data_IF_643484810718
#
_entry.id   IF_643484810718
#
_cell.length_a   1.000
_cell.length_b   1.000
_cell.length_c   1.000
_cell.angle_alpha   90.00
_cell.angle_beta   90.00
_cell.angle_gamma   90.00
#
_symmetry.space_group_name_H-M   'P 1'
#
loop_
_entity.id
_entity.type
_entity.pdbx_description
1 polymer ?
#
# COMPACT_ATOMS: atom_id res chain seq x y z
N UNK A 1 7.21 -16.59 17.80
CA UNK A 1 6.67 -16.23 16.65
C UNK A 1 5.98 -17.73 16.06
N UNK A 2 4.89 -18.31 16.48
CA UNK A 2 4.36 -19.85 16.23
C UNK A 2 3.16 -19.52 15.50
N UNK A 3 3.24 -20.61 14.30
CA UNK A 3 1.84 -20.54 13.44
C UNK A 3 0.50 -21.33 14.00
N UNK A 4 -0.44 -20.73 14.56
CA UNK A 4 -1.49 -21.41 15.13
C UNK A 4 -2.66 -21.53 14.33
N UNK A 5 -3.12 -22.32 13.83
CA UNK A 5 -4.09 -22.18 12.83
C UNK A 5 -5.45 -22.75 13.28
N UNK A 6 -5.49 -23.20 14.65
CA UNK A 6 -6.89 -23.16 15.39
C UNK A 6 -8.03 -22.38 14.78
N UNK A 7 -9.14 -22.98 15.06
CA UNK A 7 -10.43 -21.98 14.64
C UNK A 7 -11.29 -21.58 15.92
N UNK A 8 -11.02 -22.74 17.06
CA UNK A 8 -11.56 -22.23 18.47
C UNK A 8 -10.54 -23.06 19.29
N UNK A 9 -10.59 -22.26 20.44
CA UNK A 9 -9.94 -22.54 21.98
C UNK A 9 -10.85 -22.64 23.06
N UNK A 10 -10.60 -23.18 23.93
CA UNK A 10 -11.32 -24.06 25.29
C UNK A 10 -11.59 -22.40 25.54
N UNK A 11 -12.74 -22.54 26.56
CA UNK A 11 -12.92 -21.96 27.71
C UNK A 11 -12.35 -21.99 28.76
N UNK A 12 -12.37 -21.00 29.66
CA UNK A 12 -11.78 -20.62 31.10
C UNK A 12 -12.48 -22.08 32.13
N UNK A 13 -12.11 -22.25 33.16
CA UNK A 13 -12.50 -22.99 33.82
C UNK A 13 -14.17 -22.69 34.67
N UNK A 14 -14.50 -21.09 34.19
CA UNK A 14 -15.70 -20.83 34.57
C UNK A 14 -16.63 -20.74 33.68
N UNK A 15 -16.20 -21.39 32.33
CA UNK A 15 -17.09 -21.45 31.06
C UNK A 15 -17.44 -20.45 30.55
N UNK A 16 -16.68 -19.16 30.43
CA UNK A 16 -15.83 -17.77 30.12
C UNK A 16 -15.09 -17.68 28.57
N UNK A 17 -15.25 -16.81 27.67
CA UNK A 17 -14.39 -16.94 26.70
C UNK A 17 -12.82 -16.32 27.42
N UNK A 18 -12.12 -16.84 27.05
CA UNK A 18 -10.54 -15.94 26.90
C UNK A 18 -10.37 -15.44 25.65
N UNK A 19 -9.27 -14.69 26.10
CA UNK A 19 -8.50 -14.04 25.09
C UNK A 19 -8.78 -13.98 23.53
N UNK A 20 -8.35 -15.59 23.15
CA UNK A 20 -8.93 -16.19 22.14
C UNK A 20 -9.88 -17.24 22.06
N UNK A 21 -10.66 -17.59 21.66
CA UNK A 21 -12.07 -18.45 22.12
C UNK A 21 -12.55 -18.70 20.38
N UNK A 22 -12.58 -17.74 19.71
CA UNK A 22 -13.08 -18.15 18.20
C UNK A 22 -12.10 -17.15 16.78
N UNK A 23 -11.52 -17.92 15.96
CA UNK A 23 -11.01 -17.27 14.72
C UNK A 23 -11.13 -16.13 14.08
N UNK A 24 -12.53 -15.75 13.81
CA UNK A 24 -12.80 -14.88 13.24
C UNK A 24 -12.67 -13.41 14.24
N UNK A 25 -12.91 -13.95 15.42
CA UNK A 25 -12.35 -12.51 16.35
C UNK A 25 -10.94 -12.61 16.75
N UNK A 26 -9.88 -13.50 17.17
CA UNK A 26 -8.93 -13.28 17.41
C UNK A 26 -8.29 -14.67 17.00
N UNK A 27 -6.93 -14.47 16.76
CA UNK A 27 -6.16 -16.07 16.63
C UNK A 27 -4.44 -15.13 16.89
N UNK A 28 -3.74 -16.27 17.85
CA UNK A 28 -2.73 -15.72 18.73
C UNK A 28 -1.82 -15.18 17.58
N UNK A 29 -1.25 -15.93 15.99
CA UNK A 29 -0.61 -15.46 15.29
C UNK A 29 -1.06 -14.30 14.44
N UNK A 30 -2.32 -14.05 14.32
CA UNK A 30 -2.64 -12.77 13.57
C UNK A 30 -2.52 -11.55 14.75
N UNK A 31 -2.66 -11.81 16.07
CA UNK A 31 -2.72 -10.54 17.33
C UNK A 31 -0.89 -10.38 17.55
N UNK A 32 -0.32 -11.41 17.25
CA UNK A 32 1.27 -11.40 17.25
C UNK A 32 1.51 -10.51 16.15
N UNK A 33 1.08 -10.89 15.01
CA UNK A 33 1.65 -9.44 13.73
C UNK A 33 0.83 -8.62 13.61
N UNK A 34 0.17 -8.15 14.09
CA UNK A 34 -1.01 -6.61 14.95
C UNK A 34 -0.31 -5.82 15.37
N UNK A 35 0.67 -6.81 16.49
CA UNK A 35 1.39 -6.01 17.92
C UNK A 35 2.51 -5.47 16.95
N UNK A 36 2.93 -6.52 16.24
CA UNK A 36 3.89 -6.22 15.49
C UNK A 36 4.04 -4.69 14.66
N UNK A 37 3.05 -5.12 13.68
CA UNK A 37 2.89 -3.55 12.75
C UNK A 37 2.57 -2.72 13.70
N UNK A 38 1.72 -2.58 14.45
CA UNK A 38 1.36 -1.55 15.34
C UNK A 38 2.84 -0.91 16.27
N UNK A 39 3.11 -1.81 16.35
CA UNK A 39 5.19 -1.33 16.90
C UNK A 39 5.35 -0.20 15.90
N UNK A 40 5.87 -0.61 14.41
CA UNK A 40 6.39 0.18 13.52
C UNK A 40 5.84 1.32 13.26
N UNK A 41 4.17 1.29 13.11
CA UNK A 41 3.55 2.85 13.08
C UNK A 41 3.60 3.99 14.24
N UNK A 42 3.55 3.12 15.15
CA UNK A 42 3.59 3.68 16.78
C UNK A 42 1.63 3.75 16.96
N UNK A 43 0.74 2.91 16.71
CA UNK A 43 -0.23 2.73 17.08
C UNK A 43 -1.14 1.34 17.45
N UNK A 44 -2.19 0.87 17.19
CA UNK A 44 -3.30 -0.18 17.31
C UNK A 44 -3.55 -0.34 16.04
N UNK A 45 -2.78 -1.95 15.65
CA UNK A 45 -3.26 -2.42 13.86
C UNK A 45 -3.44 -3.51 14.36
N UNK A 46 -4.21 -3.72 12.64
CA UNK A 46 -5.88 -4.52 12.79
C UNK A 46 -5.46 -5.20 11.16
N UNK A 47 -5.14 -6.60 10.81
CA UNK A 47 -5.08 -7.15 10.01
C UNK A 47 -6.40 -7.52 9.53
N UNK A 48 -6.36 -7.71 7.77
CA UNK A 48 -7.51 -8.08 6.79
C UNK A 48 -6.90 -8.77 5.62
N UNK A 49 -7.69 -9.30 4.74
CA UNK A 49 -7.55 -10.25 4.00
C UNK A 49 -6.44 -10.07 2.83
N UNK A 50 -6.29 -8.29 2.58
CA UNK A 50 -5.82 -7.60 1.41
C UNK A 50 -5.92 -6.29 2.12
N UNK A 51 -5.17 -5.39 1.39
CA UNK A 51 -4.96 -4.06 1.34
C UNK A 51 -6.63 -3.51 0.93
N UNK A 52 -7.02 -3.99 -0.52
CA UNK A 52 -8.70 -3.77 -0.61
C UNK A 52 -9.46 -3.91 0.60
N UNK A 53 -9.26 -4.80 1.13
CA UNK A 53 -10.29 -5.51 2.01
C UNK A 53 -10.25 -4.56 3.26
N UNK A 54 -8.99 -3.99 3.76
CA UNK A 54 -8.84 -3.16 4.34
C UNK A 54 -9.41 -1.80 4.67
N UNK A 55 -9.10 -1.30 3.37
CA UNK A 55 -9.61 0.16 2.37
C UNK A 55 -11.21 -0.57 3.07
N UNK A 56 -11.88 -1.36 2.18
CA UNK A 56 -13.24 -1.33 2.36
C UNK A 56 -13.92 -1.19 3.83
N UNK A 57 -13.42 -2.29 5.00
CA UNK A 57 -13.46 -2.08 6.31
C UNK A 57 -13.55 -0.87 6.86
N UNK A 58 -12.32 -0.16 7.04
CA UNK A 58 -11.81 0.63 6.99
C UNK A 58 -13.21 2.00 6.57
N UNK A 59 -13.15 2.27 5.59
CA UNK A 59 -14.49 3.34 5.13
C UNK A 59 -16.04 2.71 5.53
N UNK A 60 -16.46 1.24 5.15
CA UNK A 60 -17.82 0.80 5.61
C UNK A 60 -17.99 1.18 7.30
N UNK A 61 -16.85 1.20 7.57
CA UNK A 61 -17.21 1.00 9.81
C UNK A 61 -16.83 2.65 10.23
N UNK A 62 -16.40 3.62 9.19
CA UNK A 62 -16.62 5.29 9.47
C UNK A 62 -17.28 5.92 8.54
N UNK A 63 -18.49 5.83 7.64
CA UNK A 63 -18.85 6.52 7.18
C UNK A 63 -20.53 5.95 6.92
N UNK A 64 -21.54 6.87 6.77
CA UNK A 64 -22.57 6.22 6.20
C UNK A 64 -22.97 6.68 4.44
N UNK A 65 -24.29 6.26 4.46
CA UNK A 65 -24.86 6.57 3.30
C UNK A 65 -25.04 7.94 2.95
N UNK A 66 -24.49 8.77 2.13
CA UNK A 66 -24.37 10.30 1.55
C UNK A 66 -23.20 11.18 2.07
N UNK A 67 -21.98 10.12 2.99
CA UNK A 67 -21.11 10.89 3.09
C UNK A 67 -19.86 10.63 1.59
N UNK A 68 -18.70 12.13 1.68
CA UNK A 68 -18.37 12.16 0.76
C UNK A 68 -16.86 12.12 1.13
N UNK A 69 -15.96 11.10 0.40
CA UNK A 69 -14.54 10.83 0.67
C UNK A 69 -13.98 11.67 -0.51
N UNK A 70 -13.00 12.74 0.06
CA UNK A 70 -12.34 13.35 -0.15
C UNK A 70 -10.89 12.14 -0.93
N UNK A 71 -10.70 11.73 -2.04
CA UNK A 71 -9.59 10.97 -2.24
C UNK A 71 -8.44 12.03 -3.76
N UNK A 72 -7.22 11.13 -3.01
CA UNK A 72 -5.91 11.91 -3.45
C UNK A 72 -5.94 11.57 -4.84
N UNK A 73 -6.15 12.31 -6.28
CA UNK A 73 -5.58 12.44 -7.53
C UNK A 73 -4.39 11.65 -7.73
N UNK A 74 -4.32 10.70 -8.97
CA UNK A 74 -3.51 9.84 -9.20
C UNK A 74 -2.85 8.76 -8.03
N UNK A 75 -3.38 8.35 -6.92
CA UNK A 75 -3.59 7.54 -6.00
C UNK A 75 -3.57 5.97 -6.98
N UNK A 76 -3.15 5.07 -5.81
CA UNK A 76 -3.59 3.71 -6.68
C UNK A 76 -5.21 3.14 -7.25
N UNK A 77 -4.90 3.05 -8.46
CA UNK A 77 -6.30 3.34 -9.19
C UNK A 77 -7.44 2.18 -8.84
N UNK A 78 -6.91 0.50 -7.80
CA UNK A 78 -7.82 -0.21 -6.92
C UNK A 78 -8.74 1.10 -5.57
N UNK A 79 -7.59 1.74 -5.17
CA UNK A 79 -8.77 2.92 -4.38
C UNK A 79 -9.84 3.12 -5.17
N UNK A 80 -9.62 4.04 -6.02
CA UNK A 80 -10.56 4.60 -6.61
C UNK A 80 -12.03 3.48 -7.51
N UNK A 81 -11.67 2.43 -7.74
CA UNK A 81 -12.31 1.48 -7.80
C UNK A 81 -13.04 1.39 -6.85
N UNK A 82 -13.03 0.62 -5.51
CA UNK A 82 -12.94 0.04 -4.78
C UNK A 82 -14.21 1.63 -4.34
N UNK A 83 -13.78 2.89 -4.28
CA UNK A 83 -15.05 3.83 -3.83
C UNK A 83 -16.48 3.73 -4.70
N UNK A 84 -15.13 3.80 -5.93
CA UNK A 84 -16.66 3.70 -6.98
C UNK A 84 -17.87 2.34 -6.78
N UNK A 85 -17.13 1.56 -6.65
CA UNK A 85 -18.03 0.27 -6.01
C UNK A 85 -19.05 0.82 -5.33
N UNK A 86 -18.43 1.62 -4.12
CA UNK A 86 -19.72 2.34 -3.14
C UNK A 86 -20.65 3.25 -3.07
N UNK A 87 -20.40 4.02 -4.23
CA UNK A 87 -21.43 4.69 -4.76
C UNK A 87 -22.99 4.21 -4.69
N UNK A 88 -23.00 2.82 -5.22
CA UNK A 88 -24.48 2.53 -4.92
C UNK A 88 -24.95 1.96 -3.74
N UNK A 89 -23.90 2.18 -2.78
CA UNK A 89 -24.41 2.03 -1.09
C UNK A 89 -24.19 3.76 -0.44
N UNK A 90 -24.58 4.56 -1.70
CA UNK A 90 -24.81 5.98 -1.06
C UNK A 90 -23.71 6.65 -0.88
N UNK A 91 -22.62 6.55 -0.83
CA UNK A 91 -21.46 7.56 -0.38
C UNK A 91 -20.77 8.17 -1.85
N UNK A 92 -20.14 8.85 -1.66
CA UNK A 92 -19.78 10.18 -2.52
C UNK A 92 -18.51 10.65 -2.46
N UNK A 93 -17.38 10.44 -3.45
CA UNK A 93 -16.44 10.29 -4.22
C UNK A 93 -16.01 11.71 -4.76
N UNK A 94 -14.85 12.40 -4.29
CA UNK A 94 -14.22 13.58 -4.84
C UNK A 94 -13.33 13.29 -5.01
N UNK A 95 -12.36 13.32 -5.84
CA UNK A 95 -10.85 13.41 -6.19
C UNK A 95 -10.33 15.27 -6.04
N UNK A 96 -8.90 14.91 -5.36
CA UNK A 96 -8.00 16.44 -5.48
C UNK A 96 -6.96 16.35 -5.22
N UNK A 97 -6.38 17.18 -5.83
CA UNK A 97 -4.59 17.20 -5.76
C UNK A 97 -3.87 17.35 -4.08
N UNK A 98 -3.69 15.87 -3.69
CA UNK A 98 -2.87 15.78 -2.69
C UNK A 98 -1.63 16.91 -2.09
N UNK A 99 -1.29 17.86 -3.15
CA UNK A 99 -0.56 18.86 -2.60
C UNK A 99 -0.96 20.02 -1.58
N UNK A 100 -2.14 20.25 -1.97
CA UNK A 100 -2.62 21.55 -1.54
C UNK A 100 -3.85 20.83 -0.30
N UNK A 101 -4.66 22.48 0.30
CA UNK A 101 -5.75 21.46 1.26
C UNK A 101 -7.04 20.65 0.66
N UNK A 102 -7.57 19.50 1.47
CA UNK A 102 -8.93 19.03 0.81
C UNK A 102 -9.99 20.01 0.95
N UNK A 103 -10.64 19.32 -0.36
CA UNK A 103 -12.26 20.07 -0.55
C UNK A 103 -13.04 20.18 0.92
N UNK A 104 -13.65 21.24 0.91
CA UNK A 104 -15.05 21.68 1.86
C UNK A 104 -16.10 20.82 1.88
N UNK A 105 -16.23 20.68 2.86
CA UNK A 105 -17.74 19.54 2.80
C UNK A 105 -17.59 17.84 2.76
N UNK A 106 -15.88 17.43 3.15
CA UNK A 106 -15.93 15.64 3.04
C UNK A 106 -15.98 15.40 4.90
N UNK A 107 -15.76 13.67 4.95
CA UNK A 107 -16.45 13.33 5.73
C UNK A 107 -15.19 12.38 6.43
N UNK A 108 -14.29 12.04 5.21
CA UNK A 108 -13.15 11.14 5.02
C UNK A 108 -11.88 11.97 4.33
N UNK A 109 -11.06 12.25 4.65
CA UNK A 109 -9.34 12.73 3.72
C UNK A 109 -9.02 11.00 3.31
N UNK A 110 -8.58 10.93 2.56
CA UNK A 110 -7.86 9.56 1.68
C UNK A 110 -6.68 9.88 0.99
N UNK A 111 -5.77 10.10 1.38
CA UNK A 111 -4.19 10.43 0.75
C UNK A 111 -3.21 9.08 0.80
N UNK A 112 -2.47 9.05 -0.69
CA UNK A 112 -1.12 8.10 -0.51
C UNK A 112 0.07 8.59 -0.64
N UNK A 113 0.91 8.01 -0.16
CA UNK A 113 2.44 8.63 0.40
C UNK A 113 3.39 8.07 -0.11
N UNK A 114 3.91 7.79 -1.20
CA UNK A 114 3.40 8.26 -2.62
C UNK A 114 2.59 7.97 -3.21
N UNK A 115 2.28 8.61 -3.72
CA UNK A 115 0.98 8.38 -4.98
C UNK A 115 1.40 7.34 -5.81
N UNK A 116 0.88 6.70 -6.29
CA UNK A 116 0.90 5.17 -7.27
C UNK A 116 0.29 5.37 -8.57
N UNK A 117 1.13 5.49 -9.89
CA UNK A 117 2.01 5.96 -10.07
C UNK A 117 3.20 6.68 -10.17
N UNK A 118 2.11 8.33 -9.95
CA UNK A 118 2.63 9.17 -10.24
C UNK A 118 4.07 10.24 -9.06
N UNK A 119 4.18 9.11 -7.78
CA UNK A 119 4.68 9.49 -6.38
C UNK A 119 4.95 10.49 -6.20
N UNK A 120 3.83 11.31 -6.40
CA UNK A 120 3.15 12.47 -5.82
C UNK A 120 3.52 12.76 -3.63
N UNK A 121 3.92 13.27 -3.20
CA UNK A 121 3.81 13.45 -1.60
C UNK A 121 2.48 13.90 -1.27
N UNK A 122 2.07 13.87 -0.52
CA UNK A 122 1.10 14.98 0.21
C UNK A 122 1.15 15.58 1.01
N UNK A 123 0.33 16.98 0.94
CA UNK A 123 0.67 17.80 2.21
C UNK A 123 -0.20 17.24 3.26
N UNK A 124 0.94 16.89 4.13
CA UNK A 124 -0.14 16.10 5.91
C UNK A 124 -0.21 17.59 6.11
N UNK A 125 0.28 18.08 7.06
CA UNK A 125 0.05 19.64 7.26
C UNK A 125 -1.15 19.97 6.82
N UNK A 126 -1.27 20.30 5.94
CA UNK A 126 -2.50 21.01 5.44
C UNK A 126 -4.00 20.02 5.67
N UNK A 127 -3.61 18.62 5.38
CA UNK A 127 -4.69 17.59 5.46
C UNK A 127 -5.46 17.53 6.62
N UNK A 128 -4.15 17.28 7.73
CA UNK A 128 -4.55 16.69 9.17
C UNK A 128 -5.57 18.50 9.91
N UNK A 129 -4.94 19.86 9.35
CA UNK A 129 -5.88 21.05 9.61
C UNK A 129 -7.01 20.67 9.19
N UNK A 130 -7.44 20.23 8.45
CA UNK A 130 -8.82 19.66 8.16
C UNK A 130 -9.77 18.84 8.67
N UNK A 131 -11.08 19.58 9.50
CA UNK A 131 -11.55 18.59 10.58
C UNK A 131 -12.45 17.32 10.08
N UNK A 132 -12.23 16.55 9.25
CA UNK A 132 -12.43 15.45 9.15
C UNK A 132 -11.25 14.22 9.21
N UNK A 133 -11.54 12.98 9.38
CA UNK A 133 -10.57 11.86 9.57
C UNK A 133 -9.45 12.09 8.61
N UNK A 134 -8.57 11.65 8.98
CA UNK A 134 -7.43 11.58 7.88
C UNK A 134 -6.98 9.78 7.38
N UNK A 135 -6.65 9.15 6.05
CA UNK A 135 -6.31 7.98 6.02
C UNK A 135 -4.90 8.16 5.02
N UNK A 136 -3.73 7.74 5.59
CA UNK A 136 -2.71 7.50 4.78
C UNK A 136 -2.41 6.56 4.52
N UNK A 137 -2.77 5.99 2.91
CA UNK A 137 -2.03 4.79 2.25
C UNK A 137 -0.45 4.74 2.20
N UNK A 138 0.06 4.41 3.03
CA UNK A 138 1.55 4.49 3.21
C UNK A 138 1.98 3.08 2.53
N UNK A 139 1.45 2.27 1.89
CA UNK A 139 2.43 1.15 1.34
C UNK A 139 3.65 1.52 0.66
N UNK A 140 3.86 2.65 -0.02
CA UNK A 140 5.02 3.04 -0.95
C UNK A 140 6.02 3.00 0.12
N UNK A 141 5.94 4.29 1.28
CA UNK A 141 7.01 4.60 2.08
C UNK A 141 7.18 4.11 2.93
N UNK A 142 6.27 2.54 3.59
CA UNK A 142 6.25 1.52 4.48
C UNK A 142 7.06 2.87 6.05
N UNK A 143 6.67 1.92 7.07
CA UNK A 143 7.58 2.64 8.55
C UNK A 143 8.39 3.25 8.57
N UNK A 144 8.98 2.55 7.45
CA UNK A 144 11.18 2.84 7.18
C UNK A 144 11.08 4.81 6.93
N UNK A 145 10.30 5.24 6.56
CA UNK A 145 10.02 6.62 5.66
C UNK A 145 9.31 7.20 6.22
N UNK A 146 8.16 6.70 6.15
CA UNK A 146 7.08 7.34 6.89
C UNK A 146 5.75 7.34 7.76
N UNK A 147 6.06 7.69 8.72
CA UNK A 147 4.77 7.66 9.84
C UNK A 147 4.15 8.48 10.20
N UNK A 148 2.55 8.28 9.23
CA UNK A 148 1.88 9.35 9.14
C UNK A 148 1.29 9.87 10.41
N UNK A 149 0.98 8.88 11.18
CA UNK A 149 0.40 9.15 12.97
C UNK A 149 1.30 9.73 13.61
N UNK A 150 2.36 10.28 13.35
CA UNK A 150 3.46 10.92 13.97
C UNK A 150 3.46 12.44 13.57
N UNK A 151 2.41 12.47 12.19
CA UNK A 151 2.35 13.73 11.51
C UNK A 151 0.90 14.14 11.40
N UNK A 152 -0.14 13.15 12.27
CA UNK A 152 -1.35 13.85 12.49
C UNK A 152 -2.36 13.24 12.01
N UNK A 153 -2.36 12.35 10.97
CA UNK A 153 -3.17 11.50 10.62
C UNK A 153 -4.05 10.23 11.74
N UNK A 154 -5.17 10.10 11.52
CA UNK A 154 -5.91 9.12 12.10
C UNK A 154 -5.30 8.04 11.58
N UNK A 155 -5.38 7.55 10.79
CA UNK A 155 -5.43 5.78 10.08
C UNK A 155 -4.16 6.21 9.30
N UNK A 156 -3.32 5.02 9.22
CA UNK A 156 -2.23 4.23 8.40
C UNK A 156 -2.96 3.22 7.60
N UNK A 157 -2.89 2.99 6.31
CA UNK A 157 -3.23 2.33 6.12
C UNK A 157 -1.69 1.61 5.08
N UNK A 158 -1.76 0.33 5.19
CA UNK A 158 -0.79 -0.32 4.00
C UNK A 158 -1.52 -1.84 3.36
N UNK A 159 -0.96 -1.68 2.16
CA UNK A 159 -1.15 -3.31 1.42
C UNK A 159 -0.36 -3.83 2.47
N UNK A 160 -0.01 -4.61 3.40
CA UNK A 160 1.36 -5.05 3.89
C UNK A 160 1.50 -6.46 3.15
N UNK A 161 0.94 -6.98 1.50
CA UNK A 161 1.20 -7.94 0.60
C UNK A 161 2.80 -7.42 0.00
N UNK A 162 2.98 -6.01 0.14
CA UNK A 162 4.06 -5.22 -0.52
C UNK A 162 5.53 -5.31 0.16
N UNK A 163 5.76 -4.02 0.58
CA UNK A 163 7.29 -4.01 1.43
C UNK A 163 7.06 -4.99 2.52
N UNK A 164 6.11 -5.00 3.72
CA UNK A 164 6.11 -5.42 4.64
C UNK A 164 6.11 -6.47 4.81
N UNK A 165 5.46 -7.88 4.22
CA UNK A 165 5.84 -8.96 3.62
C UNK A 165 6.73 -8.68 3.00
N UNK A 166 6.83 -8.17 1.67
CA UNK A 166 8.12 -8.12 1.08
C UNK A 166 8.64 -9.35 -0.17
N UNK A 167 7.96 -10.51 0.12
CA UNK A 167 8.49 -11.54 -0.76
C UNK A 167 7.36 -12.62 -2.36
N UNK A 168 6.19 -11.80 -1.90
CA UNK A 168 5.20 -12.17 -3.23
C UNK A 168 4.23 -13.24 -2.93
N UNK A 169 4.10 -13.55 -1.29
CA UNK A 169 3.60 -14.77 -0.93
C UNK A 169 2.92 -14.52 -0.01
N UNK A 170 2.38 -13.72 0.52
CA UNK A 170 1.41 -12.78 1.37
C UNK A 170 0.51 -11.93 0.99
N UNK A 171 -0.60 -12.35 0.87
CA UNK A 171 -2.05 -11.62 0.35
C UNK A 171 -2.41 -10.89 1.95
N UNK A 172 -2.13 -9.60 2.24
CA UNK A 172 -2.80 -8.81 3.55
C UNK A 172 -2.91 -7.57 3.32
N UNK A 173 -3.58 -6.49 4.31
CA UNK A 173 -4.15 -5.58 4.34
C UNK A 173 -3.52 -5.14 6.00
N UNK A 174 -3.08 -4.15 6.62
CA UNK A 174 -3.27 -3.61 7.67
C UNK A 174 -3.85 -1.83 7.68
N UNK A 175 -4.54 -2.05 8.64
CA UNK A 175 -5.32 -0.49 9.20
C UNK A 175 -4.24 0.03 10.62
N UNK A 176 -3.61 0.92 11.13
CA UNK A 176 -3.29 1.14 11.74
C UNK A 176 -3.38 2.53 12.85
N UNK A 177 -4.20 2.59 13.66
CA UNK A 177 -5.19 4.07 14.42
C UNK A 177 -3.84 4.05 15.66
N UNK A 178 -3.98 5.68 15.81
CA UNK A 178 -3.37 6.48 17.31
C UNK A 178 -4.30 6.20 18.40
N UNK A 179 -5.75 6.00 17.99
CA UNK A 179 -6.86 6.10 18.84
C UNK A 179 -7.37 4.55 18.92
N UNK A 180 -6.96 4.43 20.35
CA UNK A 180 -8.06 3.02 20.55
C UNK A 180 -8.75 2.68 20.75
N UNK A 181 -9.97 3.24 20.87
CA UNK A 181 -11.48 3.49 20.53
C UNK A 181 -11.90 3.40 18.93
N UNK A 182 -11.33 4.25 18.06
CA UNK A 182 -11.33 3.43 17.02
C UNK A 182 -11.07 1.97 16.35
N UNK A 183 -9.52 1.63 16.77
CA UNK A 183 -9.68 1.05 16.52
C UNK A 183 -10.34 -0.33 16.60
N UNK A 184 -10.71 -0.25 18.10
CA UNK A 184 -11.71 -1.53 18.68
C UNK A 184 -13.10 -1.40 17.88
N UNK A 185 -13.63 -0.45 17.82
CA UNK A 185 -14.46 -0.31 16.53
C UNK A 185 -14.43 -0.92 15.53
N UNK A 186 -13.33 -0.89 14.53
CA UNK A 186 -13.03 -1.42 13.38
C UNK A 186 -12.66 -3.02 13.98
N UNK A 187 -11.96 -3.38 14.51
CA UNK A 187 -12.15 -4.64 15.50
C UNK A 187 -13.68 -5.40 15.19
N UNK A 188 -14.16 -4.68 15.93
CA UNK A 188 -15.50 -5.07 15.95
C UNK A 188 -16.29 -5.07 14.83
N UNK A 189 -16.47 -4.04 13.61
CA UNK A 189 -16.83 -4.24 12.58
C UNK A 189 -15.98 -5.42 11.96
N UNK A 190 -14.52 -5.71 11.76
CA UNK A 190 -14.25 -6.94 10.93
C UNK A 190 -14.68 -8.04 11.65
N UNK A 191 -14.72 -8.70 12.63
CA UNK A 191 -15.38 -9.74 13.59
C UNK A 191 -16.85 -9.97 12.62
N UNK A 192 -17.47 -8.75 12.96
CA UNK A 192 -19.20 -9.17 12.33
C UNK A 192 -19.21 -9.17 11.00
N UNK A 193 -18.42 -8.78 9.90
CA UNK A 193 -18.54 -8.68 8.67
C UNK A 193 -17.47 -9.76 8.13
N UNK A 194 -16.36 -10.16 8.66
CA UNK A 194 -15.93 -11.34 8.47
C UNK A 194 -14.79 -11.52 7.85
N UNK A 195 -14.24 -10.27 7.47
CA UNK A 195 -13.01 -9.30 6.58
C UNK A 195 -11.54 -9.99 7.51
N UNK A 196 -11.36 -10.90 7.95
CA UNK A 196 -10.56 -11.34 9.04
C UNK A 196 -9.18 -11.99 7.67
N UNK A 197 -8.09 -11.49 8.43
CA UNK A 197 -6.63 -12.08 8.13
C UNK A 197 -6.46 -13.47 8.12
N UNK A 198 -6.21 -14.42 7.89
CA UNK A 198 -6.12 -15.76 7.97
C UNK A 198 -4.33 -15.88 8.41
N UNK A 199 -4.15 -16.98 9.30
CA UNK A 199 -2.75 -16.94 10.23
C UNK A 199 -1.52 -17.61 8.99
N UNK A 200 -2.01 -17.95 8.62
CA UNK A 200 -0.45 -18.45 7.34
C UNK A 200 0.19 -17.19 6.83
N UNK A 201 -0.78 -16.51 6.08
CA UNK A 201 -0.38 -14.70 5.43
C UNK A 201 0.40 -14.25 6.60
N UNK A 202 -0.20 -13.82 7.71
CA UNK A 202 0.21 -13.32 8.99
C UNK A 202 1.77 -13.96 9.37
N UNK A 203 1.79 -15.24 9.48
CA UNK A 203 2.97 -15.58 9.89
C UNK A 203 4.34 -14.99 9.21
N UNK A 204 3.73 -15.74 7.81
CA UNK A 204 4.54 -15.23 6.15
C UNK A 204 5.10 -12.97 6.53
N UNK A 205 4.09 -12.66 6.78
CA UNK A 205 4.38 -10.63 7.08
C UNK A 205 5.36 -10.93 8.63
N UNK A 206 5.24 -12.02 9.53
CA UNK A 206 5.90 -12.00 10.69
C UNK A 206 7.12 -12.24 10.19
N UNK A 207 7.58 -13.18 9.45
CA UNK A 207 8.83 -13.67 8.86
C UNK A 207 9.32 -12.36 8.00
N UNK A 208 8.56 -11.53 7.09
CA UNK A 208 9.16 -10.13 6.26
C UNK A 208 9.08 -9.33 7.29
N UNK A 209 8.70 -9.01 8.39
CA UNK A 209 8.69 -7.82 9.10
C UNK A 209 10.41 -7.81 9.30
N UNK A 210 11.26 -8.81 9.56
CA UNK A 210 12.71 -8.83 10.20
C UNK A 210 13.81 -8.41 9.53
N UNK A 211 13.03 -8.35 8.12
CA UNK A 211 14.31 -7.71 7.27
C UNK A 211 13.89 -6.14 6.47
N UNK A 212 12.32 -6.06 7.07
CA UNK A 212 12.11 -4.92 6.32
C UNK A 212 12.76 -3.39 6.18
N UNK A 213 12.99 -2.90 6.97
CA UNK A 213 14.45 -2.08 7.25
C UNK A 213 15.52 -2.46 5.79
N UNK A 214 16.04 -3.43 6.40
CA UNK A 214 17.39 -4.04 5.01
C UNK A 214 16.92 -3.94 3.71
N UNK A 215 15.61 -4.30 3.47
CA UNK A 215 15.15 -4.64 2.18
C UNK A 215 14.52 -2.97 1.60
N UNK A 216 14.18 -2.31 2.75
CA UNK A 216 13.72 -1.81 1.73
C UNK A 216 14.64 -0.20 1.69
N UNK A 217 15.76 0.36 2.46
CA UNK A 217 16.60 1.18 2.26
C UNK A 217 17.55 0.60 1.12
N UNK A 218 17.67 -0.96 0.93
CA UNK A 218 18.37 -1.60 -0.60
C UNK A 218 17.76 -1.25 -1.73
N UNK A 219 16.68 -1.42 -1.57
CA UNK A 219 15.80 -1.02 -2.96
C UNK A 219 15.54 0.43 -2.96
N UNK A 220 15.99 0.96 -2.16
CA UNK A 220 15.97 2.46 -2.17
C UNK A 220 16.85 3.12 -3.19
N UNK A 221 18.27 2.72 -2.53
CA UNK A 221 19.67 2.94 -2.96
C UNK A 221 19.72 2.47 -4.32
N UNK A 222 19.31 1.16 -4.49
CA UNK A 222 19.35 0.76 -6.02
C UNK A 222 18.43 1.95 -7.12
N UNK A 223 16.93 1.74 -6.50
CA UNK A 223 16.14 2.67 -7.62
C UNK A 223 16.60 4.17 -7.66
N UNK A 224 16.86 4.89 -6.75
CA UNK A 224 17.74 6.30 -6.59
C UNK A 224 18.88 6.39 -7.86
N UNK A 225 20.09 5.18 -8.20
CA UNK A 225 20.53 4.74 -9.54
C UNK A 225 20.24 4.70 -10.81
N UNK A 226 19.27 4.00 -10.62
CA UNK A 226 18.52 3.45 -12.07
C UNK A 226 17.19 4.88 -11.95
N UNK A 227 16.72 5.78 -11.46
CA UNK A 227 16.47 6.70 -11.32
C UNK A 227 17.51 8.04 -11.95
N UNK A 228 18.36 7.70 -11.40
CA UNK A 228 19.76 8.76 -12.14
C UNK A 228 20.26 8.80 -13.35
N UNK A 229 20.35 7.39 -13.86
CA UNK A 229 20.62 6.37 -15.18
C UNK A 229 19.62 6.86 -16.48
N UNK A 230 18.28 6.88 -16.10
CA UNK A 230 16.91 6.85 -16.90
C UNK A 230 16.90 8.49 -16.88
N UNK A 231 16.82 9.72 -16.15
CA UNK A 231 17.16 10.51 -16.59
C UNK A 231 17.76 11.40 -17.33
N UNK A 232 19.39 10.27 -17.73
CA UNK A 232 20.60 10.47 -19.00
C UNK A 232 19.64 9.61 -20.40
N UNK A 233 18.88 9.04 -20.03
CA UNK A 233 18.78 8.58 -21.06
C UNK A 233 17.70 8.74 -22.51
N UNK A 234 18.41 8.79 -23.50
CA UNK A 234 17.78 9.53 -24.63
C UNK A 234 16.35 9.23 -24.89
N UNK A 235 15.43 7.69 -24.92
CA UNK A 235 14.35 7.04 -24.85
C UNK A 235 13.77 7.73 -23.96
N UNK A 236 14.19 7.95 -22.83
CA UNK A 236 13.39 8.51 -21.29
C UNK A 236 13.31 10.23 -21.57
N UNK A 237 11.45 10.11 -21.04
CA UNK A 237 11.08 11.57 -21.29
C UNK A 237 10.87 12.28 -19.70
N UNK A 238 10.51 11.50 -18.85
CA UNK A 238 10.34 12.07 -17.55
C UNK A 238 11.03 11.10 -16.59
N UNK A 239 11.22 11.33 -15.61
CA UNK A 239 11.19 10.12 -14.42
C UNK A 239 11.33 10.46 -13.12
N UNK A 240 9.82 9.72 -12.61
CA UNK A 240 8.92 10.18 -11.34
C UNK A 240 9.56 9.09 -9.90
N UNK A 241 10.21 9.81 -9.09
CA UNK A 241 10.77 9.10 -7.74
C UNK A 241 10.95 9.93 -6.66
N UNK A 242 10.39 9.55 -5.54
CA UNK A 242 10.02 10.60 -4.07
C UNK A 242 11.12 10.40 -3.68
N UNK A 243 12.76 9.78 -4.27
CA UNK A 243 13.79 9.89 -3.09
C UNK A 243 14.48 9.30 -2.65
N UNK A 244 13.31 7.84 -2.32
CA UNK A 244 13.62 6.64 -0.68
C UNK A 244 12.21 5.66 -1.96
N UNK A 245 12.27 4.44 -1.22
CA UNK A 245 11.82 3.16 -1.51
C UNK A 245 12.29 2.36 -3.17
N UNK A 246 11.94 1.30 -2.85
CA UNK A 246 12.07 0.56 -4.46
C UNK A 246 11.09 0.85 -5.58
N UNK A 247 10.42 1.88 -5.35
CA UNK A 247 9.27 2.11 -6.76
C UNK A 247 9.59 3.66 -7.10
N UNK A 248 9.83 3.62 -8.46
CA UNK A 248 9.89 4.89 -9.03
C UNK A 248 8.71 4.66 -10.89
N UNK A 249 8.51 5.55 -11.28
CA UNK A 249 8.23 5.56 -12.59
C UNK A 249 9.10 6.79 -13.88
N UNK A 250 8.65 5.94 -15.21
CA UNK A 250 9.55 6.77 -16.24
C UNK A 250 8.47 6.30 -17.35
N UNK A 251 8.46 8.01 -18.07
CA UNK A 251 7.94 8.08 -19.59
C UNK A 251 8.89 7.51 -20.61
N UNK A 252 8.16 6.70 -21.68
CA UNK A 252 8.84 7.15 -23.04
C UNK A 252 7.74 7.27 -23.90
N UNK A 253 8.31 7.48 -25.16
CA UNK A 253 7.58 8.00 -26.32
C UNK A 253 5.53 7.85 -26.16
N UNK A 254 5.20 6.58 -26.00
CA UNK A 254 4.41 5.94 -26.04
C UNK A 254 3.96 4.83 -26.23
N UNK A 255 2.62 4.18 -26.17
CA UNK A 255 2.38 2.86 -25.82
C UNK A 255 2.68 2.15 -26.00
N UNK A 256 3.64 2.09 -27.15
CA UNK A 256 4.62 0.85 -28.35
C UNK A 256 5.17 0.66 -27.81
N UNK A 257 6.38 1.89 -27.44
CA UNK A 257 7.44 2.23 -26.74
C UNK A 257 7.42 1.50 -25.55
N UNK A 258 6.47 1.60 -25.04
CA UNK A 258 6.33 0.81 -23.05
C UNK A 258 6.08 -0.33 -23.31
N UNK A 259 5.44 -0.77 -24.42
CA UNK A 259 5.16 -2.29 -24.73
C UNK A 259 6.44 -3.04 -24.71
N UNK A 260 7.33 -2.44 -25.65
CA UNK A 260 8.70 -3.00 -26.12
C UNK A 260 9.28 -3.25 -24.68
N UNK A 261 9.67 -1.87 -23.91
CA UNK A 261 10.52 -2.18 -23.24
C UNK A 261 10.17 -3.40 -21.53
N UNK A 262 8.84 -3.01 -21.71
CA UNK A 262 7.83 -4.27 -20.88
C UNK A 262 8.43 -5.59 -20.91
N UNK A 263 8.57 -5.89 -22.04
CA UNK A 263 8.35 -7.36 -23.24
C UNK A 263 10.06 -7.52 -23.13
N UNK A 264 10.78 -6.37 -23.78
CA UNK A 264 12.38 -6.72 -23.45
C UNK A 264 13.10 -7.01 -22.11
N UNK A 265 12.60 -7.10 -21.00
CA UNK A 265 13.51 -7.35 -20.06
C UNK A 265 13.41 -8.87 -19.67
N UNK A 266 14.99 -9.42 -19.57
CA UNK A 266 14.71 -10.51 -18.66
C UNK A 266 15.17 -10.58 -17.38
N UNK A 267 15.71 -10.51 -16.48
CA UNK A 267 15.95 -10.25 -15.33
C UNK A 267 14.45 -9.23 -14.58
N UNK A 268 14.63 -8.56 -15.42
CA UNK A 268 13.16 -7.96 -14.68
C UNK A 268 12.17 -8.02 -15.21
N UNK A 269 11.27 -8.70 -13.83
CA UNK A 269 9.67 -9.50 -14.11
C UNK A 269 9.02 -8.63 -15.05
N UNK A 270 7.95 -8.76 -16.55
CA UNK A 270 6.83 -8.43 -16.45
C UNK A 270 6.01 -8.67 -15.53
N UNK A 271 5.31 -8.24 -14.48
CA UNK A 271 4.32 -8.62 -14.00
C UNK A 271 3.63 -7.04 -12.87
N UNK A 272 2.61 -7.52 -12.28
CA UNK A 272 2.07 -6.16 -11.58
C UNK A 272 2.42 -6.17 -9.88
N UNK A 273 2.18 -5.79 -9.29
CA UNK A 273 2.68 -5.29 -7.78
C UNK A 273 3.83 -4.57 -7.43
N UNK A 274 4.21 -4.26 -6.66
CA UNK A 274 5.76 -3.86 -5.97
C UNK A 274 6.24 -4.18 -4.95
N UNK A 275 7.13 -3.79 -4.64
CA UNK A 275 7.93 -3.84 -3.15
C UNK A 275 8.33 -5.42 -2.41
N UNK A 276 8.53 -6.01 -3.70
CA UNK A 276 9.25 -7.52 -3.48
C UNK A 276 10.47 -7.34 -3.71
N UNK A 277 11.43 -8.88 -3.30
CA UNK A 277 12.70 -8.76 -3.38
C UNK A 277 13.00 -9.17 -4.61
N UNK A 278 12.27 -9.32 -5.45
CA UNK A 278 12.40 -9.65 -7.10
C UNK A 278 12.00 -8.01 -7.87
N UNK A 279 12.43 -7.75 -8.69
CA UNK A 279 12.44 -6.29 -9.32
C UNK A 279 11.39 -6.67 -10.80
N UNK A 280 10.14 -6.13 -10.66
CA UNK A 280 9.22 -5.90 -11.57
C UNK A 280 8.91 -4.69 -12.05
N UNK A 281 8.61 -4.57 -13.63
CA UNK A 281 8.19 -3.48 -14.03
C UNK A 281 6.67 -3.38 -14.90
N UNK A 282 5.85 -3.19 -14.75
CA UNK A 282 4.74 -2.57 -16.23
C UNK A 282 4.16 -1.31 -16.46
N UNK A 283 3.93 -1.67 -17.91
CA UNK A 283 3.02 0.29 -18.42
C UNK A 283 1.55 -0.11 -17.61
N UNK A 284 1.09 1.13 -16.86
CA UNK A 284 0.08 1.38 -16.56
C UNK A 284 -1.04 1.70 -17.16
N UNK A 285 -1.19 2.19 -18.97
CA UNK A 285 -2.00 2.02 -19.52
C UNK A 285 -3.43 0.88 -19.46
N UNK A 286 -2.65 0.11 -19.53
CA UNK A 286 -3.42 -1.58 -18.93
C UNK A 286 -4.84 -0.91 -18.44
N UNK A 287 -3.99 -0.61 -17.16
CA UNK A 287 -5.02 -0.41 -15.42
C UNK A 287 -5.86 0.87 -15.86
N UNK A 288 -5.06 1.35 -16.27
CA UNK A 288 -5.45 3.22 -15.62
C UNK A 288 -5.66 3.97 -17.11
N UNK A 289 -5.75 3.13 -17.99
CA UNK A 289 -6.46 3.96 -19.06
C UNK A 289 -5.73 5.54 -19.95
N UNK A 290 -6.70 6.16 -20.09
CA UNK A 290 -6.22 7.42 -20.27
C UNK A 290 -6.03 8.58 -19.07
N UNK A 291 -5.67 7.80 -17.68
CA UNK A 291 -5.70 8.62 -16.33
C UNK A 291 -4.53 9.06 -16.50
N UNK A 292 -3.12 7.86 -16.83
CA UNK A 292 -1.55 7.92 -16.95
C UNK A 292 -1.54 8.01 -18.67
N UNK A 293 -0.03 8.87 -18.66
CA UNK A 293 0.72 8.99 -19.88
C UNK A 293 0.71 7.10 -20.38
N UNK A 294 0.58 7.63 -21.85
CA UNK A 294 0.86 6.08 -22.76
C UNK A 294 1.92 5.52 -22.56
N UNK A 295 3.19 6.41 -22.58
CA UNK A 295 4.39 5.64 -22.45
C UNK A 295 4.92 5.09 -20.99
N UNK A 296 3.85 5.90 -20.14
CA UNK A 296 4.07 5.44 -18.25
C UNK A 296 4.35 4.24 -18.38
N UNK A 297 5.68 3.67 -17.67
CA UNK A 297 6.13 2.45 -16.94
C UNK A 297 5.84 2.70 -15.19
N UNK A 298 6.05 1.96 -14.51
CA UNK A 298 5.82 1.73 -13.20
C UNK A 298 7.39 0.60 -13.47
N UNK A 299 8.41 1.11 -12.58
CA UNK A 299 9.11 -0.09 -12.12
C UNK A 299 9.36 -0.10 -10.20
N UNK A 300 9.25 -1.28 -10.13
CA UNK A 300 9.42 -1.82 -8.49
C UNK A 300 10.84 -2.45 -8.52
N UNK A 301 11.82 -1.75 -8.00
CA UNK A 301 13.27 -2.35 -7.78
C UNK A 301 13.27 -3.46 -6.66
N UNK A 302 13.96 -4.72 -6.84
CA UNK A 302 13.98 -5.45 -5.94
C UNK A 302 15.61 -5.24 -4.92
N UNK A 303 15.88 -6.55 -4.90
CA UNK A 303 17.45 -6.75 -4.29
C UNK A 303 18.49 -7.22 -4.98
N UNK A 304 18.30 -7.35 -6.59
CA UNK A 304 19.13 -7.38 -7.65
C UNK A 304 20.31 -6.63 -7.59
N UNK A 305 21.73 -7.00 -8.48
CA UNK A 305 22.40 -6.13 -8.55
C UNK A 305 21.74 -4.58 -9.20
N UNK A 306 22.09 -3.38 -8.96
CA UNK A 306 21.85 -2.64 -9.46
C UNK A 306 22.69 -2.20 -11.12
N UNK A 307 23.22 -2.87 -11.24
CA UNK A 307 24.16 -2.93 -12.29
C UNK A 307 23.65 -3.35 -13.21
N UNK A 308 23.36 -4.73 -13.53
CA UNK A 308 22.94 -6.30 -13.48
C UNK A 308 21.29 -5.25 -14.11
N UNK A 309 20.34 -4.56 -13.54
CA UNK A 309 18.83 -4.57 -13.32
C UNK A 309 19.05 -3.02 -14.64
N UNK A 310 20.46 -2.30 -14.61
CA UNK A 310 20.26 -1.09 -15.78
C UNK A 310 20.79 -1.93 -17.08
N UNK A 311 21.69 -2.86 -16.74
CA UNK A 311 21.91 -3.18 -18.06
C UNK A 311 20.97 -3.67 -18.79
N UNK A 312 19.70 -4.69 -18.42
CA UNK A 312 18.45 -5.42 -18.82
C UNK A 312 18.06 -4.16 -19.13
N UNK A 313 17.80 -3.52 -18.34
CA UNK A 313 16.77 -2.39 -18.44
C UNK A 313 17.41 -1.32 -19.94
N UNK A 314 18.41 -1.11 -20.08
CA UNK A 314 19.29 -0.11 -20.87
C UNK A 314 18.65 -1.11 -22.21
N UNK A 315 19.18 -2.22 -22.36
CA UNK A 315 18.82 -3.07 -23.43
C UNK A 315 17.19 -3.44 -24.31
N UNK A 316 16.31 -3.32 -23.41
CA UNK A 316 15.04 -3.04 -23.62
C UNK A 316 14.61 -1.44 -24.27
N UNK A 317 15.19 -0.40 -23.24
CA UNK A 317 15.55 0.42 -23.92
C UNK A 317 15.61 1.32 -25.28
N UNK A 318 16.71 0.48 -25.55
CA UNK A 318 17.15 0.36 -26.95
C UNK A 318 16.29 -0.10 -28.09
N UNK A 319 15.30 -0.71 -28.20
CA UNK A 319 14.46 -1.00 -28.61
C UNK A 319 12.89 0.00 -28.19
N UNK A 320 13.09 0.68 -27.52
CA UNK A 320 11.95 1.52 -27.68
C UNK A 320 11.43 2.59 -28.60
#
# INVERSE_FOLDING_TARGET
MTLDRSTIWPYDEHGEPREFYYSRYATPTVAEAETRVGELDGGAALLFPSGAGATSALVLSLLAPGDTIALAEGCYYGTSVTFGALEKWGLRLVEFDQTGPPPKNVQLVWLEAPSNPFLTMPDLEAAVAYPAPVVVDATVATPVHLRPLEHGADFVLHSATKYLAGHDDALLGAVVSRDHAAADALRVFRGRTGIVAAADPAWLLLRGLKTLELRVRRQGESAGLLAERLRGHPAVEVVRYAGFSGLLSFDVADGDAARRVETGTRLIVNATSLGGVTSVLESRTRWEGDRVPAGLIRLSVGLEDPDALWADLESALACA
#
